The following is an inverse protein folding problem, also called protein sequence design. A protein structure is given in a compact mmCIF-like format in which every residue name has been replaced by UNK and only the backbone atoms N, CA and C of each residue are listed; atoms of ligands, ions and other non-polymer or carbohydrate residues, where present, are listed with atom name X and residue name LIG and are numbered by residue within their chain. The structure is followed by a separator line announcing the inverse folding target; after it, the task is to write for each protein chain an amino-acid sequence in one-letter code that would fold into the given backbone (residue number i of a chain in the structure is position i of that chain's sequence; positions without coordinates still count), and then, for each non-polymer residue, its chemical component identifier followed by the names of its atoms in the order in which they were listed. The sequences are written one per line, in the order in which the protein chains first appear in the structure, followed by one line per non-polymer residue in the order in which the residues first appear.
data_IF_010680028444
#
_entry.id   IF_010680028444
#
_cell.length_a   1.000
_cell.length_b   1.000
_cell.length_c   1.000
_cell.angle_alpha   90.00
_cell.angle_beta   90.00
_cell.angle_gamma   90.00
#
_symmetry.space_group_name_H-M   'P 1'
#
loop_
_entity.id
_entity.type
_entity.pdbx_description
1 polymer ?
#
# COMPACT_ATOMS: atom_id res chain seq x y z
N UNK A 1 18.52 -20.57 -15.76
CA UNK A 1 19.65 -20.35 -15.39
C UNK A 1 20.53 -20.73 -14.80
N UNK A 2 22.08 -20.75 -14.88
CA UNK A 2 22.50 -21.35 -14.22
C UNK A 2 23.56 -20.16 -13.48
N UNK A 3 23.14 -20.45 -12.24
CA UNK A 3 24.23 -19.85 -11.56
C UNK A 3 25.43 -20.54 -10.95
N UNK A 4 27.01 -19.71 -10.88
CA UNK A 4 27.81 -20.20 -10.40
C UNK A 4 27.82 -19.83 -8.71
N UNK A 5 29.09 -20.43 -8.21
CA UNK A 5 29.19 -19.59 -6.46
C UNK A 5 30.50 -19.20 -6.95
N UNK A 6 31.33 -19.12 -7.71
CA UNK A 6 33.36 -18.38 -8.09
C UNK A 6 32.50 -17.29 -7.92
N UNK A 7 33.26 -16.66 -7.16
CA UNK A 7 33.64 -14.82 -6.92
C UNK A 7 34.40 -14.28 -8.02
N UNK A 8 34.11 -13.41 -8.40
CA UNK A 8 35.33 -12.94 -9.96
C UNK A 8 35.04 -11.03 -9.76
N UNK A 9 35.81 -10.56 -9.59
CA UNK A 9 36.58 -9.36 -9.83
C UNK A 9 36.81 -8.88 -10.98
N UNK A 10 35.64 -7.77 -11.24
CA UNK A 10 35.54 -6.72 -12.28
C UNK A 10 35.93 -5.37 -12.12
N UNK A 11 36.54 -5.25 -13.11
CA UNK A 11 37.20 -3.34 -13.44
C UNK A 11 36.29 -2.47 -13.57
N UNK A 12 36.47 -1.80 -13.16
CA UNK A 12 35.47 -0.30 -13.23
C UNK A 12 35.40 1.14 -12.86
N UNK A 13 35.35 1.82 -13.99
CA UNK A 13 35.84 2.90 -13.54
C UNK A 13 34.87 3.70 -12.33
N UNK A 14 33.89 3.26 -12.55
CA UNK A 14 32.49 3.58 -11.25
C UNK A 14 31.50 2.53 -10.99
N UNK A 15 31.01 2.44 -9.91
CA UNK A 15 30.24 1.62 -9.27
C UNK A 15 29.04 2.22 -9.23
N UNK A 16 27.86 2.44 -9.62
CA UNK A 16 26.47 2.97 -9.46
C UNK A 16 25.57 1.71 -8.62
N UNK A 17 25.67 2.61 -7.62
CA UNK A 17 24.78 1.23 -6.10
C UNK A 17 23.30 1.74 -6.61
N UNK A 18 22.08 0.80 -7.03
CA UNK A 18 20.85 0.77 -6.88
C UNK A 18 20.64 -0.49 -6.12
N UNK A 19 20.02 -0.74 -4.78
CA UNK A 19 20.66 -1.56 -4.03
C UNK A 19 18.75 -1.27 -3.67
N UNK A 20 18.87 -0.21 -2.39
CA UNK A 20 17.16 -0.30 -2.07
C UNK A 20 16.98 0.97 -0.99
N UNK A 21 16.18 1.81 -0.86
CA UNK A 21 15.74 2.44 -0.59
C UNK A 21 15.14 2.24 1.35
N UNK A 22 15.69 3.76 1.73
CA UNK A 22 15.34 3.50 3.28
C UNK A 22 14.32 4.95 3.53
N UNK A 23 13.06 4.89 4.30
CA UNK A 23 12.12 5.84 4.54
C UNK A 23 13.30 7.20 5.42
N UNK A 24 12.75 7.92 4.92
CA UNK A 24 13.21 9.68 5.68
C UNK A 24 11.81 9.63 6.83
N UNK A 25 12.31 9.70 7.68
CA UNK A 25 11.06 9.92 8.53
C UNK A 25 11.41 10.45 10.35
N UNK A 26 12.56 10.94 9.74
CA UNK A 26 13.55 12.06 11.58
C UNK A 26 12.50 12.81 12.12
N UNK A 27 11.46 13.49 10.81
CA UNK A 27 10.54 14.69 11.64
C UNK A 27 9.28 13.82 12.00
N UNK A 28 8.97 13.02 11.74
CA UNK A 28 8.18 12.40 12.45
C UNK A 28 8.22 11.76 14.05
N UNK A 29 9.61 11.27 14.02
CA UNK A 29 9.70 10.86 15.29
C UNK A 29 10.22 12.59 16.25
N UNK A 30 10.85 13.26 15.86
CA UNK A 30 10.90 14.25 16.40
C UNK A 30 9.91 15.31 16.99
N UNK A 31 8.52 14.68 16.23
CA UNK A 31 7.55 15.88 16.34
C UNK A 31 6.46 14.43 17.69
N UNK A 32 6.35 13.25 17.28
CA UNK A 32 6.27 12.38 18.20
C UNK A 32 6.99 12.72 19.88
N UNK A 33 8.28 12.73 19.57
CA UNK A 33 9.15 13.32 20.89
C UNK A 33 8.29 14.44 21.82
N UNK A 34 7.53 15.30 21.27
CA UNK A 34 7.32 16.28 21.73
C UNK A 34 5.36 16.62 21.22
N UNK A 35 5.19 15.30 21.70
CA UNK A 35 3.79 15.07 21.51
C UNK A 35 2.74 15.60 22.78
N UNK A 36 3.71 15.96 23.71
CA UNK A 36 3.29 16.98 25.27
C UNK A 36 2.84 18.04 25.04
N UNK A 37 3.70 18.91 23.65
CA UNK A 37 3.54 20.06 23.43
C UNK A 37 2.15 20.55 22.55
N UNK A 38 1.08 19.32 22.15
CA UNK A 38 0.65 19.08 20.73
C UNK A 38 -0.67 20.15 21.42
N UNK A 39 -1.24 19.68 22.88
CA UNK A 39 -2.33 20.69 23.31
C UNK A 39 -2.63 22.38 23.53
N UNK A 40 -1.36 22.44 23.28
CA UNK A 40 -1.27 24.15 23.31
C UNK A 40 -1.15 24.43 22.58
N UNK A 41 -0.70 23.87 20.82
CA UNK A 41 -0.69 24.31 19.84
C UNK A 41 -1.73 23.76 18.88
N UNK A 42 -2.78 23.46 19.71
CA UNK A 42 -4.19 23.02 18.76
C UNK A 42 -3.70 21.68 18.12
N UNK A 43 -2.74 20.97 17.83
CA UNK A 43 -2.56 19.92 16.86
C UNK A 43 -3.38 18.62 17.72
N UNK A 44 -4.21 18.48 16.10
CA UNK A 44 -5.50 16.88 16.87
C UNK A 44 -4.40 16.13 16.43
N UNK A 45 -3.31 15.87 15.58
CA UNK A 45 -2.87 14.65 15.33
C UNK A 45 -1.76 14.80 13.96
N UNK A 46 -0.82 13.92 13.77
CA UNK A 46 0.33 13.62 13.44
C UNK A 46 0.39 12.19 13.01
N UNK A 47 0.75 12.60 11.14
CA UNK A 47 0.28 11.38 10.37
C UNK A 47 1.30 10.79 9.50
N UNK A 48 1.88 9.87 9.35
CA UNK A 48 3.01 9.41 8.36
C UNK A 48 2.07 9.01 6.51
N UNK A 49 2.28 9.47 5.42
CA UNK A 49 1.88 8.54 4.49
C UNK A 49 2.77 8.47 3.41
N UNK A 50 2.97 7.42 1.96
CA UNK A 50 4.19 7.69 1.52
C UNK A 50 5.03 6.60 1.88
N UNK A 51 6.40 7.46 1.03
CA UNK A 51 7.26 6.64 1.08
C UNK A 51 8.39 6.70 3.06
N UNK A 52 8.12 7.47 3.35
CA UNK A 52 8.71 8.19 5.12
C UNK A 52 7.64 6.80 5.66
N UNK A 53 6.93 6.18 5.68
CA UNK A 53 6.15 4.71 6.48
C UNK A 53 7.51 3.50 5.72
N UNK A 54 7.43 3.31 4.01
CA UNK A 54 7.84 2.66 3.78
C UNK A 54 7.78 2.96 2.18
N UNK A 55 9.52 2.51 1.54
CA UNK A 55 9.37 2.92 0.27
C UNK A 55 8.60 2.21 -0.93
N UNK A 56 7.43 2.89 -1.44
CA UNK A 56 6.43 2.23 -2.11
C UNK A 56 6.49 2.66 -3.40
N UNK A 57 5.46 2.49 -4.16
CA UNK A 57 5.36 2.64 -5.88
C UNK A 57 4.71 4.07 -5.66
N UNK A 58 4.61 4.38 -6.43
CA UNK A 58 3.77 6.11 -6.63
C UNK A 58 2.87 6.01 -6.81
N UNK A 59 2.20 5.04 -7.09
CA UNK A 59 0.50 4.74 -7.29
C UNK A 59 0.43 4.66 -5.55
N UNK A 60 0.59 3.93 -4.64
CA UNK A 60 0.68 3.42 -3.42
C UNK A 60 0.48 4.65 -2.61
N UNK A 61 1.84 5.80 -2.74
CA UNK A 61 1.79 6.66 -1.75
C UNK A 61 0.72 7.73 -2.36
N UNK A 62 0.43 7.79 -3.62
CA UNK A 62 -0.84 8.44 -4.30
C UNK A 62 -1.90 8.31 -2.91
N UNK A 63 -2.36 6.71 -3.15
CA UNK A 63 -3.28 6.31 -2.22
C UNK A 63 -3.36 6.36 -0.98
N UNK A 64 -1.92 6.48 -0.27
CA UNK A 64 -1.82 6.78 1.16
C UNK A 64 -2.32 8.00 1.49
N UNK A 65 -2.34 9.05 0.77
CA UNK A 65 -2.23 10.34 0.41
C UNK A 65 -4.08 10.55 0.64
N UNK A 66 -4.42 10.25 -0.52
CA UNK A 66 -5.88 9.99 -0.83
C UNK A 66 -6.63 9.66 0.56
N UNK A 67 -6.30 8.37 0.64
CA UNK A 67 -7.04 7.87 1.63
C UNK A 67 -7.10 8.47 3.47
N UNK A 68 -5.99 9.40 3.88
CA UNK A 68 -6.08 9.97 4.95
C UNK A 68 -6.74 11.09 5.12
N UNK A 69 -6.86 11.87 3.79
CA UNK A 69 -8.05 12.59 3.52
C UNK A 69 -9.13 12.60 3.11
N UNK A 70 -9.27 11.33 3.04
CA UNK A 70 -10.82 11.10 3.25
C UNK A 70 -10.97 10.14 4.76
N UNK A 71 -10.30 9.66 5.22
CA UNK A 71 -10.67 8.76 6.37
C UNK A 71 -10.18 9.96 7.99
N UNK A 72 -9.70 11.02 7.83
CA UNK A 72 -9.10 11.91 8.53
C UNK A 72 -9.50 11.79 10.08
N UNK A 73 -11.09 11.70 9.99
CA UNK A 73 -11.86 12.19 11.54
C UNK A 73 -12.47 10.85 11.69
N UNK A 74 -11.90 9.50 11.31
CA UNK A 74 -11.77 8.32 12.25
C UNK A 74 -11.21 8.08 13.32
N UNK A 75 -11.71 7.01 14.31
CA UNK A 75 -11.34 7.02 15.31
C UNK A 75 -9.72 6.80 15.26
N UNK A 76 -8.96 6.09 14.08
CA UNK A 76 -7.25 6.11 13.70
C UNK A 76 -7.22 6.22 12.62
N UNK A 77 -6.90 7.11 11.73
CA UNK A 77 -6.97 7.83 10.73
C UNK A 77 -5.72 7.20 10.02
N UNK A 78 -4.70 7.14 10.89
CA UNK A 78 -3.06 6.05 10.54
C UNK A 78 -3.58 4.63 9.83
N UNK A 79 -4.63 4.32 10.46
CA UNK A 79 -4.88 2.91 10.22
C UNK A 79 -5.98 3.09 9.17
N UNK A 80 -6.31 2.64 7.89
CA UNK A 80 -7.47 2.09 7.51
C UNK A 80 -8.61 1.38 7.92
N UNK A 81 -10.10 2.00 7.48
CA UNK A 81 -10.94 1.30 7.82
C UNK A 81 -11.15 0.43 7.12
N UNK A 82 -12.27 -0.78 6.98
CA UNK A 82 -12.50 -1.57 6.91
C UNK A 82 -13.18 -1.58 5.35
N UNK A 83 -12.70 -2.20 4.08
CA UNK A 83 -13.21 -2.34 3.08
C UNK A 83 -14.25 -3.76 3.31
N UNK A 84 -15.14 -3.68 1.87
CA UNK A 84 -16.10 -4.72 1.61
C UNK A 84 -15.56 -5.70 0.80
N UNK A 85 -15.55 -6.87 1.52
CA UNK A 85 -14.68 -8.05 0.99
C UNK A 85 -15.42 -8.69 0.11
N UNK A 86 -15.63 -9.19 -0.96
CA UNK A 86 -16.15 -9.60 -1.78
C UNK A 86 -15.60 -11.32 -2.02
N UNK A 87 -16.30 -11.73 -0.96
CA UNK A 87 -16.14 -13.28 -0.74
C UNK A 87 -17.13 -14.35 -0.81
N UNK A 88 -16.83 -15.38 -1.28
CA UNK A 88 -17.93 -16.45 -1.07
C UNK A 88 -18.30 -16.95 0.49
N UNK A 89 -19.74 -16.49 0.65
CA UNK A 89 -19.81 -17.51 2.08
C UNK A 89 -20.50 -18.99 2.53
N UNK A 90 -19.53 -19.31 3.17
CA UNK A 90 -19.37 -20.96 3.37
C UNK A 90 -21.12 -21.12 3.74
N UNK A 91 -21.55 -22.10 2.87
CA UNK A 91 -23.36 -22.60 2.87
C UNK A 91 -24.24 -21.72 2.09
N UNK A 92 -23.41 -20.74 1.82
CA UNK A 92 -23.81 -19.65 0.74
C UNK A 92 -24.24 -20.40 -0.67
N UNK A 93 -25.26 -20.37 -1.59
CA UNK A 93 -25.19 -20.65 -2.97
C UNK A 93 -24.24 -20.10 -3.68
N UNK A 94 -23.42 -20.43 -4.42
CA UNK A 94 -22.78 -19.68 -5.69
C UNK A 94 -23.57 -19.99 -6.94
N UNK A 95 -24.12 -18.92 -7.34
CA UNK A 95 -25.05 -18.60 -8.81
C UNK A 95 -24.05 -17.74 -9.72
N UNK A 96 -23.83 -17.82 -11.00
CA UNK A 96 -24.25 -19.33 -11.90
C UNK A 96 -23.02 -20.65 -10.84
N UNK A 97 -24.20 -21.40 -10.92
CA UNK A 97 -23.52 -22.41 -10.73
C UNK A 97 -22.19 -23.27 -11.51
N UNK A 98 -21.79 -23.93 -11.20
CA UNK A 98 -19.96 -24.52 -12.24
C UNK A 98 -21.55 -25.33 -13.35
N UNK A 99 -21.20 -25.36 -14.38
CA UNK A 99 -21.97 -26.38 -15.64
C UNK A 99 -23.07 -25.17 -15.87
N UNK A 100 -24.03 -24.23 -15.30
CA UNK A 100 -24.97 -23.35 -16.10
C UNK A 100 -24.49 -22.78 -16.93
N UNK A 101 -25.35 -22.69 -17.92
CA UNK A 101 -25.27 -22.28 -19.01
C UNK A 101 -24.37 -20.44 -19.07
N UNK A 102 -23.49 -20.14 -19.67
CA UNK A 102 -22.97 -18.54 -19.39
C UNK A 102 -24.04 -17.75 -19.94
N UNK A 103 -25.26 -16.53 -18.89
CA UNK A 103 -26.03 -16.03 -19.50
C UNK A 103 -25.57 -15.21 -20.70
N UNK A 104 -25.83 -14.99 -21.80
CA UNK A 104 -25.95 -13.87 -22.95
C UNK A 104 -26.22 -12.91 -22.91
N UNK A 105 -25.49 -12.00 -22.26
CA UNK A 105 -25.52 -10.30 -22.11
C UNK A 105 -25.50 -9.75 -22.87
N UNK A 106 -24.74 -9.96 -23.84
CA UNK A 106 -24.70 -9.11 -25.22
C UNK A 106 -25.26 -10.25 -26.56
N UNK A 107 -26.18 -10.00 -27.57
CA UNK A 107 -27.10 -11.10 -28.23
C UNK A 107 -25.72 -11.76 -29.72
N UNK A 108 -26.32 -12.86 -30.24
CA UNK A 108 -25.33 -13.69 -31.10
C UNK A 108 -24.17 -13.31 -31.59
N UNK A 109 -22.95 -12.73 -30.63
CA UNK A 109 -21.73 -12.36 -30.68
C UNK A 109 -21.33 -13.04 -30.02
N UNK A 110 -21.07 -14.33 -30.40
CA UNK A 110 -19.48 -15.71 -30.42
C UNK A 110 -19.64 -16.55 -30.79
N UNK A 111 -19.39 -16.91 -32.36
CA UNK A 111 -19.13 -17.97 -33.04
C UNK A 111 -17.78 -18.61 -32.22
#
# INVERSE_FOLDING_TARGET
RRFGDEVVELECDALILTTSRVPDDALYWELMERSAEWGEAEIGGVYRIGDCVQPRHALDAIFDGHRIGMELESPDPQRPLPFIRERQIWGAPTIPKLGDARPVVEGELLV
#
